data_IF_403377945644
#
_entry.id   IF_403377945644
#
_cell.length_a   1.000
_cell.length_b   1.000
_cell.length_c   1.000
_cell.angle_alpha   90.00
_cell.angle_beta   90.00
_cell.angle_gamma   90.00
#
_symmetry.space_group_name_H-M   'P 1'
#
loop_
_entity.id
_entity.type
_entity.pdbx_description
1 polymer ?
#
# COMPACT_ATOMS: atom_id res chain seq x y z
N UNK A 1 12.56 17.23 -10.97
CA UNK A 1 12.88 17.84 -9.68
C UNK A 1 13.25 16.60 -8.46
N UNK A 2 14.12 17.11 -8.06
CA UNK A 2 14.49 16.05 -6.37
C UNK A 2 13.44 16.36 -5.58
N UNK A 3 13.06 15.29 -5.21
CA UNK A 3 11.72 15.76 -4.29
C UNK A 3 12.23 16.18 -2.63
N UNK A 4 11.82 16.63 -1.77
CA UNK A 4 12.06 17.01 -0.76
C UNK A 4 12.33 15.88 0.43
N UNK A 5 13.61 15.70 0.25
CA UNK A 5 14.19 14.04 1.62
C UNK A 5 13.76 14.35 2.77
N UNK A 6 12.57 13.41 3.15
CA UNK A 6 12.06 13.22 4.66
C UNK A 6 12.76 12.06 4.99
N UNK A 7 13.47 12.40 6.19
CA UNK A 7 14.12 11.15 6.98
C UNK A 7 12.76 10.36 7.74
N UNK A 8 13.06 9.49 7.91
CA UNK A 8 12.46 7.86 8.62
C UNK A 8 12.17 8.44 10.01
N UNK A 9 13.43 8.80 10.90
CA UNK A 9 13.03 8.77 12.21
C UNK A 9 12.54 10.11 12.45
N UNK A 10 12.35 10.93 11.50
CA UNK A 10 11.64 12.20 11.41
C UNK A 10 9.78 11.46 11.57
N UNK A 11 9.87 10.98 10.53
CA UNK A 11 8.32 10.45 10.71
C UNK A 11 7.69 9.45 11.40
N UNK A 12 8.12 8.31 12.13
CA UNK A 12 8.23 7.48 12.92
C UNK A 12 7.95 8.49 14.42
N UNK A 13 7.81 10.07 14.00
CA UNK A 13 7.53 10.98 15.51
C UNK A 13 6.67 11.60 14.83
N UNK A 14 6.05 11.55 13.42
CA UNK A 14 4.89 12.76 13.18
C UNK A 14 3.48 12.28 13.70
N UNK A 15 2.50 13.03 13.92
CA UNK A 15 1.07 12.98 13.97
C UNK A 15 0.22 12.30 12.84
N UNK A 16 -0.69 11.25 12.99
CA UNK A 16 -1.39 10.82 11.96
C UNK A 16 -2.63 12.03 11.97
N UNK A 17 -2.59 12.65 10.96
CA UNK A 17 -4.01 13.79 10.74
C UNK A 17 -4.66 13.40 9.39
N UNK A 18 -6.33 13.45 10.03
CA UNK A 18 -7.37 13.36 9.47
C UNK A 18 -7.47 14.08 8.55
N UNK A 19 -8.46 14.38 7.45
CA UNK A 19 -8.69 14.96 6.11
C UNK A 19 -8.88 16.17 6.58
N UNK A 20 -9.51 16.95 7.90
CA UNK A 20 -9.51 18.36 8.49
C UNK A 20 -8.13 18.72 8.93
N UNK A 21 -7.18 17.64 9.53
CA UNK A 21 -5.60 17.97 10.05
C UNK A 21 -5.41 18.07 11.48
N UNK A 22 -7.06 17.60 12.11
CA UNK A 22 -6.63 17.26 13.24
C UNK A 22 -6.17 16.09 13.88
N UNK A 23 -5.55 16.21 15.14
CA UNK A 23 -4.30 14.35 15.10
C UNK A 23 -5.82 13.37 15.69
N UNK A 24 -5.45 12.11 14.74
CA UNK A 24 -5.94 10.79 15.35
C UNK A 24 -5.14 9.80 15.58
N UNK A 25 -3.75 9.83 15.72
CA UNK A 25 -3.13 8.97 15.79
C UNK A 25 -1.45 9.59 15.57
N UNK A 26 -0.29 8.83 16.10
CA UNK A 26 0.88 8.57 15.90
C UNK A 26 1.42 7.70 15.32
N UNK A 27 2.63 8.12 14.12
CA UNK A 27 3.32 7.24 13.39
C UNK A 27 4.17 6.52 14.00
N UNK A 28 4.46 4.95 14.34
CA UNK A 28 5.31 4.34 15.11
C UNK A 28 6.40 3.50 13.91
N UNK A 29 6.25 3.44 12.81
CA UNK A 29 6.44 2.79 11.81
C UNK A 29 6.70 2.77 10.53
N UNK A 30 7.82 2.29 9.59
CA UNK A 30 7.04 2.23 8.23
C UNK A 30 7.42 0.94 7.76
N UNK A 31 6.14 0.58 6.81
CA UNK A 31 6.01 -0.61 5.98
C UNK A 31 7.12 -0.48 4.91
N UNK A 32 8.40 -1.43 4.45
CA UNK A 32 8.89 -1.15 3.12
C UNK A 32 8.89 -2.35 2.30
N UNK A 33 8.95 -2.17 1.29
CA UNK A 33 9.13 -3.44 0.59
C UNK A 33 10.26 -3.11 -0.78
N UNK A 34 10.68 -4.25 -1.03
CA UNK A 34 11.89 -4.85 -1.72
C UNK A 34 11.28 -4.49 -3.60
N UNK A 35 11.87 -3.59 -3.97
CA UNK A 35 11.60 -3.32 -5.41
C UNK A 35 12.69 -4.56 -6.19
N UNK A 36 12.63 -4.59 -7.59
CA UNK A 36 13.13 -5.11 -8.60
C UNK A 36 15.18 -4.82 -7.56
N UNK A 37 16.18 -5.27 -7.92
CA UNK A 37 16.92 -5.92 -7.93
C UNK A 37 18.19 -4.43 -8.24
N UNK A 38 17.39 -3.57 -8.85
CA UNK A 38 18.14 -2.03 -9.15
C UNK A 38 17.09 -0.84 -8.92
N UNK A 39 15.99 -1.53 -8.20
CA UNK A 39 14.70 -0.40 -8.32
C UNK A 39 15.36 -0.32 -6.19
N UNK A 40 14.95 0.91 -5.79
CA UNK A 40 14.51 1.57 -4.57
C UNK A 40 13.37 1.49 -3.91
N UNK A 41 13.59 0.43 -2.36
CA UNK A 41 12.35 -0.12 -1.60
C UNK A 41 11.53 0.42 -1.91
N UNK A 42 10.21 0.56 -1.88
CA UNK A 42 8.75 1.35 -2.21
C UNK A 42 8.49 1.42 -0.50
N UNK A 43 7.49 2.31 -0.04
CA UNK A 43 6.77 2.22 1.24
C UNK A 43 5.60 2.02 0.64
N UNK A 44 5.50 0.80 1.59
CA UNK A 44 3.69 0.06 1.06
C UNK A 44 2.81 1.16 2.49
N UNK A 45 2.97 1.87 3.41
CA UNK A 45 2.34 2.69 4.38
C UNK A 45 3.14 2.50 5.70
N UNK A 46 2.22 2.84 6.75
CA UNK A 46 2.64 3.29 8.00
C UNK A 46 2.17 2.33 8.85
N UNK A 47 2.74 1.82 10.16
CA UNK A 47 2.32 1.36 11.34
C UNK A 47 1.70 2.94 12.19
N UNK A 48 0.56 3.33 12.74
CA UNK A 48 0.34 3.97 13.82
C UNK A 48 -0.18 3.50 14.92
N UNK A 49 -0.34 4.56 16.11
CA UNK A 49 -1.23 4.22 17.05
C UNK A 49 -2.51 4.95 16.80
N UNK A 50 -3.60 5.05 17.18
CA UNK A 50 -5.08 5.28 17.43
C UNK A 50 -5.54 4.59 18.44
N UNK A 51 -6.13 5.38 19.15
CA UNK A 51 -7.00 5.11 20.10
C UNK A 51 -6.35 3.39 21.42
N UNK A 52 -5.34 3.57 21.17
CA UNK A 52 -4.34 2.44 21.37
C UNK A 52 -4.44 1.41 20.79
N UNK A 53 -4.68 1.54 19.76
CA UNK A 53 -4.74 0.06 18.67
C UNK A 53 -3.34 0.52 17.96
N UNK A 54 -2.61 -0.86 17.32
CA UNK A 54 -1.66 -0.35 15.96
C UNK A 54 -2.45 -0.93 15.15
N UNK A 55 -2.66 0.33 14.01
CA UNK A 55 -2.85 0.36 12.59
C UNK A 55 -1.85 0.36 11.70
N UNK A 56 -2.50 -0.53 10.47
CA UNK A 56 -1.80 0.12 8.99
C UNK A 56 -2.77 0.92 8.22
N UNK A 57 -1.90 1.68 7.68
CA UNK A 57 -2.27 2.74 6.77
C UNK A 57 -1.69 2.74 5.56
N UNK A 58 -1.78 2.32 4.73
CA UNK A 58 -1.70 2.55 3.28
C UNK A 58 -0.78 3.82 2.57
N UNK A 59 0.44 3.79 2.05
CA UNK A 59 0.93 4.94 1.50
C UNK A 59 0.11 5.36 0.50
N UNK A 60 -1.21 5.20 -0.40
CA UNK A 60 -2.17 5.18 -1.29
C UNK A 60 -3.16 6.23 -0.64
N UNK A 61 -3.24 5.72 0.66
CA UNK A 61 -4.39 6.47 1.69
C UNK A 61 -3.75 8.10 2.16
N UNK A 62 -2.41 8.21 1.81
CA UNK A 62 -2.00 9.33 2.31
C UNK A 62 -2.41 10.84 1.50
N UNK A 63 -2.27 12.10 1.94
CA UNK A 63 -2.66 13.11 1.04
C UNK A 63 -1.36 13.89 0.86
N UNK A 64 -0.99 14.01 2.42
CA UNK A 64 0.36 14.71 2.10
C UNK A 64 1.20 13.99 3.26
N UNK A 65 2.47 14.05 3.36
CA UNK A 65 3.46 14.02 4.18
C UNK A 65 4.26 14.66 4.47
N UNK A 66 4.56 15.47 5.31
CA UNK A 66 4.96 16.71 5.92
C UNK A 66 5.56 17.13 7.25
N UNK A 67 6.27 18.29 7.53
CA UNK A 67 6.43 18.93 8.85
C UNK A 67 5.80 18.35 9.65
N UNK A 68 4.20 18.56 9.40
CA UNK A 68 2.99 18.83 10.56
C UNK A 68 2.17 17.43 10.77
N UNK A 69 2.96 16.49 9.60
CA UNK A 69 2.14 15.28 9.99
C UNK A 69 2.09 14.72 8.43
N UNK A 70 1.49 13.29 8.72
CA UNK A 70 0.50 12.28 7.62
C UNK A 70 -0.66 12.42 7.49
N UNK A 71 -1.73 13.22 6.74
CA UNK A 71 -2.52 13.39 6.70
C UNK A 71 -3.41 12.62 5.97
N UNK A 72 -4.37 11.83 5.96
CA UNK A 72 -5.09 11.33 5.22
C UNK A 72 -5.89 11.70 4.17
N UNK A 73 -6.00 11.17 2.80
CA UNK A 73 -7.45 11.56 2.02
C UNK A 73 -8.96 10.95 2.66
N UNK A 74 -8.90 10.00 3.17
CA UNK A 74 -10.32 9.49 3.54
C UNK A 74 -10.41 9.34 5.17
N UNK A 75 -11.68 9.11 5.85
CA UNK A 75 -11.78 9.00 7.15
C UNK A 75 -11.47 7.30 6.72
N UNK A 76 -11.58 6.82 6.15
CA UNK A 76 -11.64 5.24 5.64
C UNK A 76 -10.07 4.81 6.14
N UNK A 77 -10.20 3.91 7.32
CA UNK A 77 -8.87 3.61 8.03
C UNK A 77 -8.94 2.28 8.40
N UNK A 78 -7.85 0.96 8.00
CA UNK A 78 -8.07 -0.21 8.30
C UNK A 78 -7.96 -0.09 10.17
N UNK A 79 -8.48 -0.33 10.90
CA UNK A 79 -8.32 -0.50 12.70
C UNK A 79 -7.33 -1.92 12.55
N UNK A 80 -7.66 -2.91 11.79
CA UNK A 80 -6.66 -3.87 12.32
C UNK A 80 -5.39 -3.71 12.44
N UNK A 81 -4.73 -5.36 13.44
CA UNK A 81 -3.70 -4.75 13.39
C UNK A 81 -2.72 -5.23 12.42
N UNK A 82 -1.79 -4.27 12.35
CA UNK A 82 -0.69 -4.80 11.46
C UNK A 82 0.14 -6.14 11.10
N UNK A 83 0.19 -6.48 10.50
CA UNK A 83 1.11 -7.74 10.51
C UNK A 83 1.55 -8.39 9.22
N UNK A 84 2.91 -7.99 9.29
CA UNK A 84 4.04 -7.82 8.10
C UNK A 84 3.68 -9.41 7.25
N UNK A 85 3.95 -9.04 5.87
CA UNK A 85 3.77 -9.96 5.07
C UNK A 85 5.04 -10.63 4.65
N UNK A 86 5.36 -11.81 3.46
CA UNK A 86 6.63 -12.33 3.71
C UNK A 86 7.37 -10.96 2.25
N UNK A 87 8.84 -10.91 2.60
CA UNK A 87 9.04 -9.30 1.66
C UNK A 87 8.58 -8.07 2.42
N UNK A 88 7.76 -7.83 3.17
CA UNK A 88 7.52 -6.67 3.93
C UNK A 88 8.57 -6.69 4.78
N UNK A 89 8.97 -5.22 5.18
CA UNK A 89 10.06 -5.20 6.50
C UNK A 89 9.89 -3.71 6.72
N UNK A 90 9.81 -3.98 8.55
CA UNK A 90 9.61 -2.63 9.25
C UNK A 90 10.46 -1.68 10.03
N UNK A 91 10.95 -0.76 9.01
CA UNK A 91 11.76 0.09 8.63
C UNK A 91 12.71 0.24 9.85
N UNK A 92 11.78 0.98 10.57
CA UNK A 92 12.15 1.13 12.49
C UNK A 92 13.06 0.34 13.38
N UNK A 93 12.32 -1.18 13.19
CA UNK A 93 12.60 -2.14 14.01
C UNK A 93 13.41 -3.13 13.48
N UNK A 94 13.25 -2.87 12.01
CA UNK A 94 14.44 -4.12 11.20
C UNK A 94 15.80 -3.89 10.47
N UNK A 95 15.32 -2.02 10.08
CA UNK A 95 16.78 -1.65 9.22
C UNK A 95 17.54 -0.71 9.99
N UNK A 96 16.39 0.28 11.13
CA UNK A 96 17.72 1.02 11.65
C UNK A 96 18.47 0.17 12.68
N UNK A 97 19.15 0.80 13.11
CA UNK A 97 20.52 0.59 14.31
C UNK A 97 21.07 -0.64 14.02
N UNK A 98 20.59 -1.50 12.66
CA UNK A 98 21.28 -2.46 12.13
C UNK A 98 22.94 -2.55 11.89
N UNK A 99 23.63 -3.37 12.07
CA UNK A 99 25.33 -3.22 11.55
C UNK A 99 25.42 -3.80 10.46
N UNK A 100 26.42 -2.65 10.18
CA UNK A 100 27.02 -3.10 8.16
C UNK A 100 28.20 -3.05 8.59
N UNK A 101 29.07 -3.94 8.46
CA UNK A 101 30.44 -3.56 8.75
C UNK A 101 30.15 -2.75 10.22
N UNK A 102 31.53 -2.27 10.21
CA UNK A 102 31.27 -1.27 11.18
C UNK A 102 30.98 0.23 11.27
N UNK A 103 30.05 0.03 10.42
CA UNK A 103 28.56 1.52 10.85
C UNK A 103 27.52 0.91 11.20
N UNK A 104 26.21 1.92 11.57
CA UNK A 104 25.17 1.39 12.16
C UNK A 104 24.29 2.13 11.19
N UNK A 105 22.99 1.60 10.64
CA UNK A 105 22.21 2.39 10.06
C UNK A 105 21.70 3.33 10.83
N UNK A 106 21.73 4.93 10.68
CA UNK A 106 21.12 5.66 11.87
C UNK A 106 20.34 6.17 11.43
N UNK A 107 19.72 6.44 9.89
CA UNK A 107 18.43 6.93 9.51
C UNK A 107 18.52 6.57 7.93
N UNK A 108 17.22 6.90 7.65
CA UNK A 108 16.87 6.43 5.61
C UNK A 108 16.20 7.43 5.44
N UNK A 109 16.40 8.26 4.30
CA UNK A 109 15.62 9.31 3.81
C UNK A 109 14.83 8.49 2.65
N UNK A 110 13.64 9.31 2.50
CA UNK A 110 12.55 8.76 1.81
C UNK A 110 12.28 9.99 1.14
N UNK A 111 12.38 9.57 -0.54
CA UNK A 111 11.43 11.04 -1.73
C UNK A 111 10.62 10.18 -2.51
N UNK A 112 9.21 11.24 -2.64
CA UNK A 112 8.29 10.96 -3.54
C UNK A 112 8.63 11.01 -5.61
N UNK A 113 8.37 9.77 -5.81
CA UNK A 113 8.75 9.52 -6.94
C UNK A 113 7.40 9.46 -8.03
N UNK A 114 7.61 10.29 -8.59
CA UNK A 114 6.41 10.11 -9.81
C UNK A 114 6.70 9.25 -11.13
N UNK A 115 6.33 8.56 -11.73
CA UNK A 115 6.69 7.50 -12.70
C UNK A 115 5.64 6.49 -12.87
N UNK A 116 6.03 5.23 -13.55
CA UNK A 116 5.07 4.47 -13.85
C UNK A 116 4.43 3.65 -12.26
N UNK A 117 5.29 3.94 -11.11
CA UNK A 117 4.90 3.28 -9.65
C UNK A 117 5.20 4.40 -8.85
N UNK A 118 4.26 5.79 -9.27
CA UNK A 118 4.76 6.51 -8.30
C UNK A 118 4.26 6.17 -6.68
N UNK A 119 4.82 6.99 -6.08
CA UNK A 119 5.13 6.63 -4.05
C UNK A 119 6.06 7.11 -3.62
N UNK A 120 6.01 6.82 -2.54
CA UNK A 120 7.49 7.25 -1.79
C UNK A 120 8.54 6.07 -1.85
N UNK A 121 9.83 5.93 -1.72
CA UNK A 121 10.90 5.22 -1.82
C UNK A 121 12.17 6.01 -0.86
N UNK A 122 12.68 4.65 -0.58
CA UNK A 122 13.87 5.10 0.51
C UNK A 122 15.16 5.13 -0.91
N UNK A 123 15.70 6.39 -0.86
CA UNK A 123 16.57 6.84 -1.62
C UNK A 123 17.83 6.82 -1.13
N UNK A 124 18.36 7.45 0.28
CA UNK A 124 19.61 7.73 0.86
C UNK A 124 19.89 6.92 2.63
N UNK A 125 20.73 6.54 2.76
CA UNK A 125 21.05 5.90 4.15
C UNK A 125 21.92 6.79 4.50
N UNK A 126 21.43 7.24 6.26
CA UNK A 126 22.99 7.77 6.87
C UNK A 126 23.42 6.23 7.97
N UNK A 127 24.53 6.34 7.57
CA UNK A 127 25.77 5.96 8.27
C UNK A 127 26.21 6.10 9.15
N UNK A 128 26.23 5.56 10.48
CA UNK A 128 26.99 6.20 11.63
C UNK A 128 28.03 5.31 11.95
N UNK A 129 29.32 5.91 12.03
CA UNK A 129 30.41 5.26 12.80
C UNK A 129 31.20 5.54 13.93
N UNK A 130 30.88 4.63 14.91
CA UNK A 130 31.55 5.01 16.72
C UNK A 130 32.98 4.62 16.41
N UNK A 131 33.88 5.55 16.78
CA UNK A 131 35.31 5.67 17.38
C UNK A 131 35.52 5.30 18.76
N UNK A 132 36.33 4.41 19.14
CA UNK A 132 36.63 4.09 20.37
C UNK A 132 37.29 6.02 21.00
N UNK A 133 38.17 6.46 19.92
CA UNK A 133 39.35 7.51 20.31
C UNK A 133 38.20 8.40 20.51
N UNK A 134 37.06 8.67 19.77
CA UNK A 134 36.33 10.17 19.37
C UNK A 134 34.43 9.27 19.73
N UNK A 135 34.21 9.76 20.81
CA UNK A 135 32.80 9.81 21.70
C UNK A 135 31.74 10.28 20.71
N UNK A 136 31.58 11.17 19.78
CA UNK A 136 30.65 12.20 18.91
C UNK A 136 31.19 10.70 17.51
N UNK A 137 29.58 10.05 17.07
CA UNK A 137 30.08 9.35 15.36
C UNK A 137 29.66 10.18 14.53
N UNK A 138 31.34 9.97 13.41
CA UNK A 138 31.01 10.46 12.02
C UNK A 138 29.59 9.57 11.00
N UNK A 139 29.19 10.66 10.68
CA UNK A 139 28.01 10.16 9.43
C UNK A 139 28.41 10.32 8.24
N UNK A 140 28.00 9.56 7.21
CA UNK A 140 27.89 9.57 6.09
C UNK A 140 26.83 9.57 5.17
N UNK A 141 26.43 9.67 3.69
CA UNK A 141 24.93 9.76 3.22
C UNK A 141 25.84 8.92 1.68
N UNK A 142 24.86 7.31 1.98
CA UNK A 142 25.44 6.94 1.14
C UNK A 142 23.92 6.57 0.20
N UNK A 143 23.95 5.76 -0.79
CA UNK A 143 22.82 5.57 -1.70
C UNK A 143 22.16 4.19 -0.86
N UNK A 144 21.33 4.25 -1.57
CA UNK A 144 20.10 2.88 -0.84
C UNK A 144 21.06 1.46 -0.96
N UNK A 145 21.55 1.24 -1.89
CA UNK A 145 22.22 -0.03 -2.84
C UNK A 145 23.21 -0.94 -1.64
N UNK A 146 23.61 0.45 -1.10
CA UNK A 146 24.35 0.02 0.22
C UNK A 146 23.81 -0.97 1.35
N UNK A 147 22.55 -0.97 1.68
CA UNK A 147 21.88 -2.15 2.34
C UNK A 147 21.11 -2.55 1.37
N UNK A 148 20.56 -2.82 0.55
CA UNK A 148 20.17 -3.45 -0.64
C UNK A 148 19.69 -5.03 0.04
N UNK A 149 21.50 -5.62 0.37
CA UNK A 149 21.06 -7.08 0.90
C UNK A 149 20.05 -6.90 2.24
N UNK A 150 19.93 -6.10 3.09
CA UNK A 150 18.71 -6.47 3.95
C UNK A 150 17.35 -5.89 3.56
N UNK A 151 17.40 -6.32 2.35
CA UNK A 151 15.74 -6.16 1.30
C UNK A 151 15.56 -6.93 0.87
N UNK A 152 16.59 -8.40 0.81
CA UNK A 152 16.92 -9.54 0.15
C UNK A 152 15.45 -10.56 0.14
N UNK A 153 14.60 -10.61 -0.69
CA UNK A 153 13.65 -11.50 -0.19
C UNK A 153 13.83 -13.30 0.37
N UNK A 154 13.49 -13.51 1.00
CA UNK A 154 13.56 -14.57 2.08
C UNK A 154 13.46 -16.14 1.55
N UNK A 155 12.19 -15.89 0.64
CA UNK A 155 11.27 -16.87 -0.08
C UNK A 155 11.33 -17.11 -1.54
N UNK A 156 10.95 -17.98 -2.20
CA UNK A 156 11.26 -18.01 -3.85
C UNK A 156 10.04 -17.07 -3.91
N UNK A 157 8.69 -17.36 -3.16
CA UNK A 157 7.96 -16.61 -3.63
C UNK A 157 7.44 -15.59 -3.32
N UNK A 158 8.76 -14.19 -2.43
CA UNK A 158 8.88 -13.31 -2.25
C UNK A 158 9.31 -12.57 -3.07
N UNK A 159 10.41 -13.54 -3.60
CA UNK A 159 11.15 -13.00 -4.88
C UNK A 159 10.07 -13.08 -6.06
N UNK A 160 9.84 -14.00 -6.65
CA UNK A 160 8.86 -13.69 -7.72
C UNK A 160 7.62 -12.61 -7.44
N UNK A 161 7.36 -12.67 -6.23
CA UNK A 161 6.32 -11.40 -6.04
C UNK A 161 6.68 -10.27 -6.02
N UNK A 162 8.06 -9.74 -5.74
CA UNK A 162 9.09 -8.69 -5.95
C UNK A 162 9.40 -8.58 -7.35
N UNK A 163 9.42 -9.43 -8.33
CA UNK A 163 9.51 -9.55 -9.96
C UNK A 163 8.49 -9.08 -10.48
N UNK A 164 7.54 -9.39 -10.18
CA UNK A 164 6.03 -9.10 -10.49
C UNK A 164 5.16 -7.30 -9.98
N UNK A 165 6.13 -7.12 -9.39
CA UNK A 165 5.43 -5.66 -8.64
C UNK A 165 5.64 -5.02 -9.82
N UNK A 166 6.84 -4.47 -10.77
CA UNK A 166 6.53 -3.33 -11.27
C UNK A 166 6.56 -3.62 -12.54
N UNK A 167 5.40 -4.85 -12.94
CA UNK A 167 5.02 -4.96 -14.56
C UNK A 167 3.67 -4.67 -14.65
N UNK A 168 2.86 -4.69 -15.66
CA UNK A 168 1.52 -4.00 -15.87
C UNK A 168 0.56 -4.93 -14.96
N UNK A 169 -0.04 -4.34 -14.51
CA UNK A 169 -1.26 -5.74 -13.97
C UNK A 169 -1.89 -7.07 -15.15
N UNK A 170 -2.29 -6.43 -15.92
CA UNK A 170 -2.45 -7.46 -16.84
C UNK A 170 -1.35 -8.12 -17.33
N UNK A 171 0.13 -7.75 -17.35
CA UNK A 171 1.17 -8.49 -17.77
C UNK A 171 1.07 -9.93 -16.53
N UNK A 172 1.48 -9.30 -15.44
CA UNK A 172 1.18 -10.17 -14.15
C UNK A 172 0.05 -10.93 -13.98
N UNK A 173 -1.10 -10.65 -14.51
CA UNK A 173 -2.07 -11.74 -14.60
C UNK A 173 -1.91 -12.77 -15.36
N UNK A 174 -1.66 -12.56 -16.30
CA UNK A 174 -1.11 -13.49 -17.76
C UNK A 174 0.38 -14.44 -16.88
N UNK A 175 1.22 -13.57 -16.19
CA UNK A 175 2.64 -14.69 -15.91
C UNK A 175 1.66 -15.68 -14.72
N UNK A 176 0.40 -15.24 -13.79
CA UNK A 176 -0.01 -16.11 -12.57
C UNK A 176 -0.64 -16.83 -13.12
N UNK A 177 -1.62 -16.65 -14.69
CA UNK A 177 -2.52 -17.67 -15.39
C UNK A 177 -1.53 -18.82 -15.98
N UNK A 178 -0.42 -18.70 -15.89
CA UNK A 178 0.98 -19.66 -16.48
C UNK A 178 1.36 -20.39 -15.49
N UNK A 179 0.97 -20.15 -13.75
CA UNK A 179 1.58 -20.98 -13.07
C UNK A 179 0.76 -22.15 -12.58
N UNK A 180 0.84 -23.12 -12.22
CA UNK A 180 0.26 -24.42 -11.39
C UNK A 180 -0.64 -23.25 -9.96
N UNK A 181 -1.93 -23.43 -9.88
CA UNK A 181 -3.07 -23.32 -8.94
C UNK A 181 -2.36 -22.71 -7.30
N UNK A 182 -2.06 -23.81 -6.94
CA UNK A 182 -1.04 -23.59 -5.69
C UNK A 182 0.01 -22.33 -5.67
N UNK A 183 0.91 -22.64 -6.71
CA UNK A 183 1.56 -21.42 -7.11
C UNK A 183 1.11 -19.82 -6.92
N UNK A 184 -0.08 -19.87 -7.72
CA UNK A 184 -0.88 -18.42 -7.86
C UNK A 184 -0.77 -18.12 -6.86
N UNK A 185 -1.92 -19.09 -5.64
CA UNK A 185 -1.85 -18.71 -4.37
C UNK A 185 -1.34 -18.10 -3.26
N UNK A 186 0.47 -18.95 -3.63
CA UNK A 186 1.32 -18.72 -2.83
C UNK A 186 1.98 -16.84 -3.33
N UNK A 187 2.07 -17.03 -4.10
CA UNK A 187 2.21 -15.48 -5.14
C UNK A 187 1.33 -14.34 -4.49
N UNK A 188 0.10 -14.76 -4.78
CA UNK A 188 -1.07 -13.74 -4.54
C UNK A 188 -0.69 -13.72 -2.81
N UNK A 189 -0.62 -14.58 -2.13
CA UNK A 189 0.07 -14.33 -0.79
C UNK A 189 0.94 -13.39 -0.30
N UNK A 190 1.78 -13.25 -1.47
CA UNK A 190 3.45 -12.68 -0.92
C UNK A 190 3.26 -11.25 -1.69
N UNK A 191 1.93 -10.50 -2.11
CA UNK A 191 1.43 -9.68 -2.71
C UNK A 191 1.39 -8.27 -1.57
N UNK A 192 1.31 -7.30 -2.01
CA UNK A 192 0.75 -6.16 -1.20
C UNK A 192 -1.02 -6.43 -1.72
N UNK A 193 -1.94 -5.88 -1.03
CA UNK A 193 -3.27 -5.80 -0.86
C UNK A 193 -3.63 -4.68 -2.43
N UNK A 194 -3.07 -3.54 -2.36
CA UNK A 194 -2.66 -2.84 -3.69
C UNK A 194 -2.70 -3.45 -4.76
N UNK A 195 -1.91 -3.79 -4.62
CA UNK A 195 -1.09 -5.13 -5.90
C UNK A 195 -2.30 -6.26 -6.91
N UNK A 196 -2.37 -6.97 -5.55
CA UNK A 196 -3.56 -8.07 -5.62
C UNK A 196 -4.99 -7.44 -6.29
N UNK A 197 -5.29 -5.89 -5.99
CA UNK A 197 -6.92 -5.70 -5.90
C UNK A 197 -6.33 -5.63 -8.14
N UNK A 198 -5.04 -4.56 -8.31
CA UNK A 198 -5.04 -4.59 -9.36
C UNK A 198 -5.12 -5.95 -10.63
N UNK A 199 -4.60 -6.90 -10.01
CA UNK A 199 -4.37 -8.06 -10.49
C UNK A 199 -5.72 -8.93 -10.57
N UNK A 200 -6.39 -8.90 -9.60
CA UNK A 200 -7.41 -9.40 -9.58
C UNK A 200 -8.68 -8.92 -10.75
N UNK A 201 -8.63 -7.48 -10.87
CA UNK A 201 -9.50 -6.77 -12.03
C UNK A 201 -9.20 -6.95 -13.29
N UNK A 202 -7.57 -7.69 -13.54
CA UNK A 202 -7.21 -7.52 -15.22
C UNK A 202 -7.61 -9.68 -14.86
N UNK A 203 -8.05 -10.46 -14.37
CA UNK A 203 -8.42 -11.96 -14.32
C UNK A 203 -9.82 -11.90 -14.67
N UNK A 204 -10.20 -13.04 -15.54
CA UNK A 204 -11.18 -13.53 -15.09
C UNK A 204 -11.92 -13.89 -14.16
N UNK A 205 -13.18 -13.36 -13.74
CA UNK A 205 -13.88 -14.07 -12.77
C UNK A 205 -14.04 -14.88 -12.27
N UNK A 206 -14.03 -16.53 -12.88
CA UNK A 206 -13.74 -17.74 -12.20
C UNK A 206 -12.24 -17.83 -12.11
N UNK A 207 -11.37 -17.55 -12.39
CA UNK A 207 -9.84 -17.24 -11.96
C UNK A 207 -9.90 -16.26 -10.52
N UNK A 208 -10.63 -14.98 -10.84
CA UNK A 208 -10.44 -14.14 -9.23
C UNK A 208 -11.09 -14.85 -7.77
N UNK A 209 -12.28 -15.82 -8.12
CA UNK A 209 -12.36 -16.39 -7.08
C UNK A 209 -11.58 -17.65 -6.58
N UNK A 210 -10.98 -18.40 -7.36
CA UNK A 210 -10.17 -19.74 -7.12
C UNK A 210 -8.60 -18.89 -6.46
N UNK A 211 -8.27 -17.51 -6.89
CA UNK A 211 -6.98 -16.94 -6.24
C UNK A 211 -7.63 -16.59 -4.84
N UNK A 212 -8.07 -15.90 -4.77
CA UNK A 212 -8.80 -15.29 -3.29
C UNK A 212 -9.34 -16.54 -2.51
N UNK A 213 -9.58 -17.49 -2.81
CA UNK A 213 -9.97 -19.19 -2.06
C UNK A 213 -8.82 -19.08 -1.18
N UNK A 214 -9.16 -19.01 0.31
CA UNK A 214 -8.02 -19.12 1.06
C UNK A 214 -6.98 -17.89 1.74
N UNK A 215 -7.74 -16.62 1.37
CA UNK A 215 -7.32 -15.69 1.96
C UNK A 215 -8.27 -15.96 2.99
N UNK A 216 -7.41 -15.02 4.29
CA UNK A 216 -8.43 -15.18 5.16
C UNK A 216 -9.04 -13.56 5.12
N UNK A 217 -10.37 -13.72 5.63
CA UNK A 217 -11.30 -12.20 5.97
C UNK A 217 -11.08 -10.89 5.92
N UNK A 218 -9.58 -10.90 7.02
CA UNK A 218 -9.36 -9.69 7.08
C UNK A 218 -8.66 -9.11 6.09
N UNK A 219 -8.21 -10.34 5.55
CA UNK A 219 -6.83 -10.12 3.82
C UNK A 219 -7.98 -9.59 2.86
N UNK A 220 -8.88 -10.41 2.84
CA UNK A 220 -10.08 -10.00 1.56
C UNK A 220 -10.75 -8.76 1.57
N UNK A 221 -11.17 -8.08 3.25
CA UNK A 221 -11.45 -7.03 2.75
C UNK A 221 -10.69 -5.79 2.39
N UNK A 222 -9.30 -6.24 2.95
CA UNK A 222 -8.09 -4.78 2.73
C UNK A 222 -7.80 -5.14 1.34
N UNK A 223 -8.22 -6.17 0.80
CA UNK A 223 -7.95 -6.55 -1.16
C UNK A 223 -9.06 -5.80 -1.42
N UNK A 224 -10.35 -5.97 -1.55
CA UNK A 224 -11.43 -5.41 -2.02
C UNK A 224 -11.68 -3.51 -1.95
N UNK A 225 -11.56 -3.36 -0.71
CA UNK A 225 -11.00 -1.98 -0.09
C UNK A 225 -9.84 -0.97 -1.32
N UNK A 226 -9.13 -1.88 -1.84
CA UNK A 226 -8.39 -1.70 -3.29
C UNK A 226 -8.96 -1.37 -4.71
N UNK A 227 -9.96 -2.26 -4.82
CA UNK A 227 -10.48 -2.47 -5.80
C UNK A 227 -11.81 -1.82 -6.27
N UNK A 228 -11.62 -1.40 -7.72
CA UNK A 228 -12.79 -0.42 -8.20
C UNK A 228 -13.98 -0.41 -8.03
N UNK A 229 -14.90 0.03 -8.30
CA UNK A 229 -16.38 -0.37 -7.54
C UNK A 229 -16.95 -1.70 -8.17
N UNK A 230 -16.94 -1.23 -9.37
CA UNK A 230 -17.61 -2.03 -10.05
C UNK A 230 -16.81 -3.21 -10.44
N UNK A 231 -15.69 -3.45 -10.64
CA UNK A 231 -15.22 -4.69 -10.54
C UNK A 231 -15.21 -5.94 -9.63
N UNK A 232 -15.19 -4.82 -8.58
CA UNK A 232 -15.62 -5.65 -7.22
C UNK A 232 -16.99 -6.35 -7.08
N UNK A 233 -18.54 -5.30 -7.61
CA UNK A 233 -19.16 -6.12 -7.60
C UNK A 233 -19.56 -7.00 -8.56
N UNK A 234 -18.82 -7.05 -9.15
CA UNK A 234 -18.99 -7.78 -10.60
C UNK A 234 -18.41 -9.35 -9.54
N UNK A 235 -16.84 -9.40 -8.85
CA UNK A 235 -16.89 -10.59 -8.36
C UNK A 235 -17.74 -11.15 -7.04
N UNK A 236 -18.47 -9.69 -6.52
CA UNK A 236 -19.20 -10.16 -5.52
C UNK A 236 -20.57 -11.02 -5.76
N UNK A 237 -21.00 -10.48 -6.93
CA UNK A 237 -22.15 -10.66 -7.15
C UNK A 237 -21.72 -12.36 -7.92
N UNK A 238 -20.96 -13.03 -7.89
CA UNK A 238 -20.50 -14.63 -7.75
C UNK A 238 -19.97 -14.95 -7.08
N UNK A 239 -19.78 -14.68 -5.65
CA UNK A 239 -19.55 -15.16 -4.87
C UNK A 239 -20.91 -15.99 -4.14
N UNK A 240 -20.89 -16.76 -3.31
CA UNK A 240 -21.73 -17.58 -2.56
C UNK A 240 -22.53 -16.65 -1.44
N UNK A 241 -23.70 -16.80 -1.47
CA UNK A 241 -24.39 -15.70 -0.67
C UNK A 241 -24.03 -15.45 0.65
N UNK A 242 -23.40 -16.41 1.47
CA UNK A 242 -23.17 -16.40 2.61
C UNK A 242 -21.85 -15.34 2.84
N UNK A 243 -20.49 -16.04 1.98
CA UNK A 243 -19.40 -15.51 1.87
C UNK A 243 -19.51 -13.85 1.46
N UNK A 244 -20.65 -14.05 0.36
CA UNK A 244 -20.97 -12.15 -0.08
C UNK A 244 -20.94 -11.51 1.42
N UNK A 245 -22.26 -11.95 2.38
CA UNK A 245 -23.00 -11.32 3.12
C UNK A 245 -21.75 -10.92 4.07
N UNK A 246 -20.99 -11.93 4.46
CA UNK A 246 -19.98 -11.48 5.72
C UNK A 246 -18.82 -10.54 4.88
N UNK A 247 -18.70 -10.35 3.65
CA UNK A 247 -17.52 -9.14 3.08
C UNK A 247 -18.52 -7.80 3.42
N UNK A 248 -19.72 -8.17 3.05
CA UNK A 248 -20.47 -6.70 3.13
C UNK A 248 -20.68 -6.33 4.39
N UNK A 249 -20.61 -7.16 5.74
CA UNK A 249 -20.80 -6.68 6.86
C UNK A 249 -18.77 -6.83 7.28
N UNK A 250 -17.94 -7.18 6.87
CA UNK A 250 -16.57 -6.83 7.10
C UNK A 250 -15.81 -5.56 6.81
N UNK A 251 -16.72 -4.97 5.50
CA UNK A 251 -16.50 -3.65 4.70
C UNK A 251 -16.76 -2.48 5.49
N UNK A 252 -16.45 -1.54 5.67
CA UNK A 252 -17.20 -0.31 5.84
C UNK A 252 -18.28 0.09 5.50
N UNK A 253 -19.14 0.78 6.27
CA UNK A 253 -20.88 1.02 6.06
C UNK A 253 -21.10 1.53 4.76
N UNK A 254 -20.31 2.85 4.21
CA UNK A 254 -20.62 3.52 3.48
C UNK A 254 -20.36 2.92 1.98
N UNK A 255 -19.30 2.08 1.99
CA UNK A 255 -18.46 1.25 1.04
C UNK A 255 -19.39 -0.09 0.88
N UNK A 256 -20.03 -0.56 1.79
CA UNK A 256 -20.74 -1.89 1.92
C UNK A 256 -22.39 -1.14 1.36
N UNK A 257 -22.43 0.08 1.95
CA UNK A 257 -23.88 0.59 1.23
C UNK A 257 -24.03 0.50 -0.33
N UNK A 258 -22.50 1.50 -1.08
CA UNK A 258 -22.75 1.80 -1.92
C UNK A 258 -22.76 0.17 -3.53
N UNK A 259 -21.68 -1.03 -1.97
CA UNK A 259 -21.85 -2.12 -2.84
C UNK A 259 -22.80 -2.58 -2.69
N UNK A 260 -24.19 -3.08 -1.85
CA UNK A 260 -25.69 -3.44 -1.83
C UNK A 260 -26.27 -2.37 -3.48
N UNK A 261 -26.36 -1.39 -3.25
CA UNK A 261 -27.25 -0.65 -4.37
C UNK A 261 -26.36 -1.12 -5.97
N UNK A 262 -25.30 -1.34 -6.03
CA UNK A 262 -24.67 -1.66 -7.28
C UNK A 262 -25.27 -3.43 -7.60
N UNK A 263 -24.86 -3.79 -6.18
CA UNK A 263 -25.47 -5.68 -6.40
C UNK A 263 -27.25 -5.75 -6.67
N UNK A 264 -27.46 -4.40 -6.57
CA UNK A 264 -29.47 -4.32 -6.56
C UNK A 264 -29.48 -4.31 -8.34
N UNK A 265 -28.90 -3.83 -8.91
CA UNK A 265 -29.07 -3.93 -10.73
C UNK A 265 -28.71 -5.14 -11.30
N UNK A 266 -29.59 -5.03 -12.11
CA UNK A 266 -29.41 -6.40 -13.04
C UNK A 266 -28.36 -6.32 -13.67
N UNK A 267 -27.60 -7.78 -14.25
CA UNK A 267 -26.53 -7.80 -14.95
C UNK A 267 -26.97 -7.25 -16.08
N UNK A 268 -25.68 -6.54 -16.82
CA UNK A 268 -25.63 -6.45 -18.10
C UNK A 268 -27.07 -4.92 -18.55
N UNK A 269 -26.94 -4.14 -17.51
CA UNK A 269 -27.97 -3.32 -16.96
C UNK A 269 -26.87 -1.92 -17.15
N UNK A 270 -27.21 -0.81 -17.42
CA UNK A 270 -26.10 0.81 -17.33
C UNK A 270 -25.71 0.61 -15.90
N UNK A 271 -26.40 0.25 -14.34
CA UNK A 271 -26.45 0.76 -13.24
C UNK A 271 -25.33 -0.90 -12.78
N UNK A 272 -25.09 -1.64 -13.46
CA UNK A 272 -24.70 -2.87 -13.26
C UNK A 272 -23.21 -2.33 -13.97
N UNK A 273 -22.58 -1.61 -14.93
CA UNK A 273 -21.37 -1.61 -14.91
C UNK A 273 -21.47 0.32 -15.38
N UNK A 274 -21.62 1.26 -13.69
CA UNK A 274 -21.19 2.41 -13.85
C UNK A 274 -20.17 2.75 -12.44
N UNK A 275 -19.37 3.12 -12.31
CA UNK A 275 -18.65 3.14 -11.17
C UNK A 275 -19.74 4.42 -10.17
N UNK A 276 -19.63 4.05 -9.39
CA UNK A 276 -19.93 5.46 -8.30
C UNK A 276 -19.37 6.51 -8.06
N UNK A 277 -17.85 6.48 -8.34
CA UNK A 277 -16.74 7.44 -8.14
C UNK A 277 -16.52 8.49 -9.03
N UNK A 278 -17.37 9.00 -9.04
CA UNK A 278 -17.58 10.04 -10.48
C UNK A 278 -17.50 11.45 -9.17
N UNK A 279 -16.53 12.28 -10.54
CA UNK A 279 -16.83 13.81 -10.20
C UNK A 279 -18.00 14.57 -10.33
N UNK A 280 -18.61 15.12 -9.60
CA UNK A 280 -19.95 15.82 -9.89
C UNK A 280 -19.50 17.44 -10.32
N UNK A 281 -20.12 17.85 -11.13
CA UNK A 281 -19.50 19.33 -11.23
C UNK A 281 -20.45 20.45 -11.60
N UNK A 282 -20.71 21.54 -11.20
CA UNK A 282 -21.98 22.60 -11.78
C UNK A 282 -21.64 22.38 -13.33
N UNK A 283 -22.77 22.76 -13.84
CA UNK A 283 -22.55 22.96 -15.59
C UNK A 283 -22.06 24.40 -16.02
N UNK A 284 -22.29 25.67 -14.65
CA UNK A 284 -21.24 26.83 -14.67
C UNK A 284 -19.54 26.50 -14.43
N UNK A 285 -19.00 25.49 -13.96
CA UNK A 285 -17.42 25.15 -13.51
C UNK A 285 -16.62 25.54 -14.70
N UNK A 286 -15.71 25.77 -14.54
CA UNK A 286 -14.80 26.22 -15.22
C UNK A 286 -13.92 24.67 -15.25
N UNK A 287 -13.19 24.53 -16.63
CA UNK A 287 -11.91 23.41 -16.93
C UNK A 287 -11.18 23.87 -15.80
N UNK A 288 -10.84 25.39 -15.49
CA UNK A 288 -9.60 25.28 -13.81
C UNK A 288 -10.04 24.46 -12.88
N UNK A 289 -11.78 24.77 -12.42
CA UNK A 289 -12.10 24.23 -11.75
C UNK A 289 -12.06 22.62 -11.59
N UNK A 290 -12.72 21.81 -12.70
CA UNK A 290 -12.31 20.99 -13.26
C UNK A 290 -10.81 20.11 -12.99
N UNK A 291 -9.99 20.75 -12.98
CA UNK A 291 -8.65 20.42 -13.07
C UNK A 291 -8.07 20.22 -11.67
N UNK A 292 -8.84 21.66 -11.03
CA UNK A 292 -8.66 21.75 -9.43
C UNK A 292 -8.84 20.48 -8.84
N UNK A 293 -10.72 20.01 -9.15
CA UNK A 293 -10.80 19.39 -8.29
C UNK A 293 -10.12 17.63 -8.54
N UNK A 294 -9.97 17.37 -10.19
CA UNK A 294 -9.07 15.97 -10.40
C UNK A 294 -7.96 15.89 -9.30
N UNK A 295 -7.26 17.03 -8.89
CA UNK A 295 -6.25 17.27 -8.47
C UNK A 295 -6.43 17.39 -6.89
N UNK A 296 -7.37 17.45 -6.23
CA UNK A 296 -7.56 17.42 -4.79
C UNK A 296 -8.75 15.99 -4.46
N UNK A 297 -7.37 14.76 -3.94
CA UNK A 297 -8.26 13.72 -3.58
C UNK A 297 -9.57 13.52 -2.69
#
# INVERSE_FOLDING_TARGET
>A
MVGELIYAFRVMRLPLLDTGGAPIGKIDDIVVVSGRATEAPRVLGFVATSQRRSIFVSASRIASLDNSGARLKSWDVDLNPFRARDGERLLGREILDQKIGDETVSDVALAFQSGRSPGWHLTKVRLAKRSLLNPRPSYRLVDWEHIAHMFAPQTAMAAEAARLRDMHPSDVAAVIRALPLEQRRLVAAAMDDERLADVLEELPEDEQLRLIEGLDMERLTNVFEEMEFDDLADLLAQMPGEQRSRVLEAMDDDDAETMRQLLSYAEGTAGSLMTPDVIVMSPDATVADALAQIREP
#
